data_IF_965128366552
#
_entry.id   IF_965128366552
#
_cell.length_a   1.000
_cell.length_b   1.000
_cell.length_c   1.000
_cell.angle_alpha   90.00
_cell.angle_beta   90.00
_cell.angle_gamma   90.00
#
_symmetry.space_group_name_H-M   'P 1'
#
loop_
_entity.id
_entity.type
_entity.pdbx_description
1 polymer ?
#
# COMPACT_ATOMS: atom_id res chain seq x y z
N UNK A 1 -6.73 13.24 -9.67
CA UNK A 1 -5.75 12.51 -9.19
C UNK A 1 -5.25 11.79 -9.50
N UNK A 2 -3.77 11.29 -9.65
CA UNK A 2 -3.02 10.35 -10.65
C UNK A 2 -3.18 9.12 -9.74
N UNK A 3 -3.89 7.69 -10.16
CA UNK A 3 -4.01 6.87 -9.78
C UNK A 3 -2.75 6.14 -9.66
N UNK A 4 -2.05 5.82 -8.39
CA UNK A 4 -1.16 4.71 -8.73
C UNK A 4 -1.38 3.07 -8.69
N UNK A 5 -0.92 2.05 -8.62
CA UNK A 5 -0.89 0.65 -9.09
C UNK A 5 -0.92 0.01 -7.93
N UNK A 6 -0.64 0.59 -6.51
CA UNK A 6 -0.45 0.46 -5.31
C UNK A 6 -1.14 1.12 -4.15
N UNK A 7 -2.08 0.23 -3.17
CA UNK A 7 -3.04 1.26 -2.19
C UNK A 7 -2.57 0.80 -1.02
N UNK A 8 -2.77 1.42 0.21
CA UNK A 8 -2.68 1.02 2.08
C UNK A 8 -2.86 -0.50 1.67
N UNK A 9 -1.81 -0.76 2.64
CA UNK A 9 -2.46 -2.30 2.62
C UNK A 9 -2.20 -3.73 1.89
N UNK A 10 -1.55 -2.87 0.95
CA UNK A 10 -1.37 -3.90 0.16
C UNK A 10 0.03 -4.28 0.24
N UNK A 11 0.34 -5.64 -0.20
CA UNK A 11 1.69 -6.58 0.35
C UNK A 11 2.25 -6.13 -1.01
N UNK A 12 3.87 -5.60 -0.75
CA UNK A 12 4.80 -5.22 -2.11
C UNK A 12 6.13 -5.79 -1.53
N UNK A 13 6.78 -6.15 -3.22
CA UNK A 13 8.20 -6.30 -2.63
C UNK A 13 9.09 -5.33 -3.09
N UNK A 14 10.10 -4.71 -3.09
CA UNK A 14 11.08 -3.74 -3.17
C UNK A 14 12.07 -4.42 -4.62
N UNK A 15 11.79 -3.96 -5.62
CA UNK A 15 12.32 -4.41 -6.88
C UNK A 15 14.05 -3.59 -6.89
N UNK A 16 14.31 -2.58 -6.55
CA UNK A 16 15.07 -1.61 -6.57
C UNK A 16 15.50 -0.77 -5.58
N UNK A 17 16.87 -0.42 -5.83
CA UNK A 17 17.63 0.49 -4.38
C UNK A 17 18.18 -0.18 -3.42
N UNK A 18 18.31 0.60 -2.13
CA UNK A 18 19.04 0.30 -0.92
C UNK A 18 18.31 -1.24 -0.46
N UNK A 19 17.14 -1.28 -0.36
CA UNK A 19 16.24 -1.49 0.13
C UNK A 19 15.86 -3.01 -0.41
N UNK A 20 16.24 -3.45 -1.83
CA UNK A 20 15.72 -4.37 -2.56
C UNK A 20 15.91 -6.02 -1.84
N UNK A 21 14.25 -6.44 -2.18
CA UNK A 21 14.35 -8.12 -2.13
C UNK A 21 13.40 -7.76 -0.60
N UNK A 22 13.18 -6.92 -0.17
CA UNK A 22 12.54 -6.83 1.37
C UNK A 22 10.81 -6.67 0.50
N UNK A 23 10.36 -7.68 1.28
CA UNK A 23 8.84 -7.65 1.21
C UNK A 23 7.82 -7.05 2.30
N UNK A 24 7.17 -6.20 2.07
CA UNK A 24 6.08 -5.68 3.33
C UNK A 24 5.10 -4.66 3.15
N UNK A 25 4.34 -4.24 3.79
CA UNK A 25 2.78 -3.96 3.71
C UNK A 25 3.28 -2.25 3.57
N UNK A 26 2.23 -1.75 2.44
CA UNK A 26 2.52 -0.42 2.30
C UNK A 26 1.71 0.50 3.32
N UNK A 27 2.06 0.99 4.37
CA UNK A 27 1.51 2.20 5.50
C UNK A 27 0.77 3.30 4.86
N UNK A 28 1.55 3.85 4.15
CA UNK A 28 0.92 4.99 3.16
C UNK A 28 1.38 5.22 1.76
N UNK A 29 0.19 5.92 0.93
CA UNK A 29 0.68 6.08 -0.38
C UNK A 29 0.20 7.59 -0.34
N UNK A 30 0.85 8.43 -1.40
CA UNK A 30 1.40 9.91 -1.61
C UNK A 30 1.22 10.14 -3.23
N UNK A 31 0.05 9.90 -3.91
CA UNK A 31 -0.77 9.80 -5.21
C UNK A 31 0.09 11.43 -5.79
N UNK A 32 0.35 11.83 -5.36
CA UNK A 32 0.61 13.55 -6.22
C UNK A 32 2.18 13.62 -6.13
N UNK A 33 2.89 12.73 -5.13
CA UNK A 33 4.52 13.01 -5.02
C UNK A 33 4.57 11.32 -5.88
N UNK A 34 3.73 10.64 -6.83
CA UNK A 34 4.18 9.04 -6.97
C UNK A 34 4.45 8.28 -6.25
N UNK A 35 4.67 8.47 -4.70
CA UNK A 35 5.56 7.98 -3.80
C UNK A 35 4.85 7.05 -2.87
N UNK A 36 5.32 6.09 -1.70
CA UNK A 36 4.45 5.21 -1.31
C UNK A 36 5.84 4.78 0.09
N UNK A 37 5.21 4.72 1.09
CA UNK A 37 5.49 4.44 2.69
C UNK A 37 5.76 3.35 2.79
N UNK A 38 6.24 2.21 3.15
CA UNK A 38 6.86 0.60 2.89
C UNK A 38 7.50 0.58 4.21
N UNK A 39 6.21 -0.22 5.01
CA UNK A 39 7.23 -0.69 6.23
C UNK A 39 8.53 -1.13 6.30
N UNK A 40 9.00 -0.84 7.27
CA UNK A 40 10.94 -0.48 7.38
C UNK A 40 11.58 -1.17 6.18
N UNK A 41 11.39 -0.44 5.35
CA UNK A 41 12.10 0.02 4.17
C UNK A 41 12.20 1.85 4.32
N UNK A 42 14.02 2.07 3.55
CA UNK A 42 14.41 3.25 3.62
C UNK A 42 14.34 3.76 5.57
N UNK A 43 14.69 3.38 6.06
CA UNK A 43 14.81 3.82 7.20
C UNK A 43 15.92 5.17 7.19
N UNK A 44 15.46 5.80 7.39
CA UNK A 44 16.32 7.38 7.99
C UNK A 44 16.16 7.52 9.46
N UNK A 45 17.03 8.12 9.98
CA UNK A 45 18.09 8.80 11.58
C UNK A 45 17.33 10.02 11.07
N UNK A 46 16.35 10.71 11.80
CA UNK A 46 15.58 11.80 12.19
C UNK A 46 16.22 12.41 13.37
N UNK A 47 16.81 13.99 13.57
CA UNK A 47 16.66 14.08 15.18
C UNK A 47 15.47 14.88 15.46
N UNK A 48 15.21 14.77 16.64
CA UNK A 48 13.34 15.33 16.62
C UNK A 48 14.16 15.77 18.44
N UNK A 49 13.78 17.56 18.20
CA UNK A 49 13.47 18.09 19.25
C UNK A 49 12.57 17.77 20.31
N UNK A 50 12.89 18.08 21.41
CA UNK A 50 11.97 17.37 22.42
C UNK A 50 10.51 18.35 22.31
N UNK A 51 9.67 17.66 22.56
CA UNK A 51 8.10 18.70 22.44
C UNK A 51 7.45 18.00 23.34
N UNK A 52 6.20 19.49 23.93
CA UNK A 52 5.45 18.77 24.59
C UNK A 52 4.07 18.91 23.49
N UNK A 53 3.24 17.77 23.81
CA UNK A 53 2.20 17.41 23.46
C UNK A 53 1.04 18.15 23.94
N UNK A 54 0.04 18.52 22.74
CA UNK A 54 -0.90 19.59 23.70
C UNK A 54 -2.11 18.89 24.92
N UNK A 55 -1.30 17.64 25.31
CA UNK A 55 -1.96 16.61 26.38
C UNK A 55 -1.30 16.84 27.97
N UNK A 56 0.28 17.58 27.50
CA UNK A 56 0.76 17.51 28.75
C UNK A 56 1.48 16.51 28.28
N UNK A 57 2.07 15.37 27.43
CA UNK A 57 3.09 14.58 27.76
C UNK A 57 3.98 15.31 26.45
N UNK A 58 5.24 15.29 27.64
CA UNK A 58 6.44 14.92 26.74
C UNK A 58 6.73 13.90 25.61
N UNK A 59 7.35 14.18 24.62
CA UNK A 59 7.86 13.49 23.57
C UNK A 59 9.57 13.77 23.65
N UNK A 60 9.94 12.43 24.20
CA UNK A 60 11.60 12.55 24.72
C UNK A 60 12.25 12.69 23.17
N UNK A 61 13.11 14.00 23.39
CA UNK A 61 13.90 14.27 21.87
C UNK A 61 14.81 12.98 21.79
N UNK A 62 15.38 13.00 20.76
CA UNK A 62 16.77 12.31 19.83
C UNK A 62 16.51 11.84 19.05
N UNK A 63 17.15 10.84 18.36
CA UNK A 63 17.84 10.40 17.14
C UNK A 63 16.46 9.10 17.15
N UNK A 64 15.22 9.67 16.16
CA UNK A 64 14.65 8.78 15.67
C UNK A 64 14.68 7.82 14.63
N UNK A 65 14.61 6.67 14.30
CA UNK A 65 14.20 5.83 13.10
C UNK A 65 12.52 5.85 12.49
N UNK A 66 12.33 6.82 11.37
CA UNK A 66 11.52 6.37 10.98
C UNK A 66 11.36 5.90 9.24
N UNK A 67 10.48 5.37 8.71
CA UNK A 67 10.42 5.22 7.45
C UNK A 67 10.33 6.30 6.39
N UNK A 68 11.11 6.22 5.69
CA UNK A 68 10.75 7.23 4.34
C UNK A 68 10.09 6.67 3.14
N UNK A 69 9.40 7.61 2.58
CA UNK A 69 8.83 7.04 1.24
C UNK A 69 9.73 6.61 -0.08
N UNK A 70 9.19 5.79 -0.83
CA UNK A 70 10.04 5.28 -1.61
C UNK A 70 8.70 5.54 -3.14
N UNK A 71 9.62 5.66 -4.17
CA UNK A 71 9.59 6.08 -5.32
C UNK A 71 8.44 4.74 -5.97
N UNK A 72 7.16 4.71 -6.44
CA UNK A 72 5.96 3.71 -6.53
C UNK A 72 6.75 2.77 -7.69
N UNK A 73 7.48 3.12 -8.39
CA UNK A 73 8.00 2.65 -9.63
C UNK A 73 8.83 1.72 -8.96
N UNK A 74 9.61 1.94 -8.01
CA UNK A 74 10.60 0.38 -7.39
C UNK A 74 9.50 -0.46 -6.57
N UNK A 75 8.39 -0.67 -6.00
CA UNK A 75 7.57 -1.76 -5.66
C UNK A 75 6.85 -2.39 -6.70
N UNK A 76 7.06 -3.78 -6.28
CA UNK A 76 5.83 -4.66 -7.05
C UNK A 76 5.03 -5.25 -6.35
N UNK A 77 3.57 -5.17 -6.66
CA UNK A 77 2.51 -6.39 -5.65
C UNK A 77 3.15 -7.74 -5.69
N UNK A 78 2.79 -8.60 -4.24
CA UNK A 78 2.99 -9.78 -4.23
C UNK A 78 2.14 -10.05 -3.51
N UNK A 79 1.60 -11.34 -4.37
CA UNK A 79 0.57 -12.10 -3.73
C UNK A 79 0.89 -13.40 -3.00
N UNK A 80 0.00 -14.32 -2.08
CA UNK A 80 0.58 -15.76 -1.63
C UNK A 80 -0.30 -16.37 -2.45
N UNK A 81 0.56 -17.25 -3.36
CA UNK A 81 -0.63 -18.23 -3.75
C UNK A 81 0.06 -19.79 -3.61
N UNK A 82 -0.76 -20.74 -2.47
CA UNK A 82 -0.31 -21.56 -2.44
C UNK A 82 1.50 -21.69 -1.69
N UNK A 83 0.96 -20.76 -0.44
CA UNK A 83 1.89 -20.30 0.20
C UNK A 83 3.01 -19.63 -0.14
N UNK A 84 3.35 -19.57 -1.93
CA UNK A 84 4.85 -18.87 -2.59
C UNK A 84 4.48 -17.19 -2.61
N UNK A 85 5.24 -16.82 -2.47
CA UNK A 85 4.74 -15.26 -2.53
C UNK A 85 5.72 -15.00 -4.32
N UNK A 86 4.55 -14.66 -5.29
CA UNK A 86 4.33 -14.65 -6.72
C UNK A 86 4.17 -13.16 -6.58
N UNK A 87 5.12 -12.20 -7.43
CA UNK A 87 5.46 -11.39 -7.77
C UNK A 87 4.55 -11.13 -9.06
N UNK A 88 3.49 -9.67 -9.66
CA UNK A 88 2.68 -9.79 -10.07
C UNK A 88 2.34 -8.16 -10.44
N UNK A 89 1.84 -8.12 -11.89
CA UNK A 89 1.25 -6.69 -11.99
C UNK A 89 -0.04 -6.67 -11.74
N UNK A 90 -0.73 -5.01 -11.39
CA UNK A 90 -1.91 -5.02 -11.45
C UNK A 90 -2.83 -5.01 -12.85
N UNK A 91 -4.01 -5.42 -12.30
CA UNK A 91 -4.84 -5.42 -13.97
C UNK A 91 -6.42 -5.59 -13.34
N UNK A 92 -7.09 -5.14 -14.10
CA UNK A 92 -8.92 -4.45 -13.86
C UNK A 92 -9.89 -5.94 -14.41
N UNK A 93 -10.92 -6.28 -13.63
CA UNK A 93 -11.97 -6.87 -14.25
C UNK A 93 -13.10 -6.53 -13.79
N UNK A 94 -13.91 -6.59 -14.50
CA UNK A 94 -15.33 -5.68 -13.99
C UNK A 94 -16.43 -7.58 -13.74
N UNK A 95 -16.78 -7.34 -12.87
CA UNK A 95 -17.33 -8.27 -11.75
C UNK A 95 -18.44 -8.05 -11.58
N UNK A 96 -20.15 -8.64 -12.06
CA UNK A 96 -21.60 -8.18 -11.65
C UNK A 96 -21.35 -8.81 -10.10
N UNK A 97 -21.87 -7.29 -9.46
CA UNK A 97 -22.67 -7.34 -8.23
C UNK A 97 -23.68 -7.22 -8.06
N UNK A 98 -24.38 -7.49 -7.51
CA UNK A 98 -25.78 -7.64 -6.80
C UNK A 98 -25.74 -6.45 -6.06
N UNK A 99 -26.91 -5.41 -6.49
CA UNK A 99 -27.50 -4.02 -5.53
C UNK A 99 -28.48 -4.24 -4.78
N UNK A 100 -28.68 -3.89 -4.04
CA UNK A 100 -29.84 -3.76 -3.10
C UNK A 100 -30.23 -2.24 -3.23
N UNK A 101 -31.87 -2.15 -3.96
CA UNK A 101 -32.42 -0.63 -3.47
C UNK A 101 -33.26 -0.53 -2.20
N UNK A 102 -33.42 1.04 -1.64
CA UNK A 102 -34.09 1.63 -0.76
C UNK A 102 -35.62 0.58 -0.49
N UNK A 103 -36.07 0.10 -1.37
CA UNK A 103 -37.02 -0.26 -1.53
C UNK A 103 -37.63 -1.96 -1.75
N UNK A 104 -36.41 -2.26 -1.11
CA UNK A 104 -35.73 -3.83 -1.17
C UNK A 104 -35.64 -5.20 -2.38
N UNK A 105 -35.96 -4.31 -3.62
CA UNK A 105 -35.73 -4.64 -5.18
C UNK A 105 -34.00 -4.69 -5.20
N UNK A 106 -33.25 -5.80 -5.80
CA UNK A 106 -32.29 -6.36 -6.53
C UNK A 106 -32.37 -5.55 -7.69
N UNK A 107 -30.60 -5.26 -8.23
CA UNK A 107 -30.55 -5.05 -9.59
C UNK A 107 -29.00 -5.36 -9.20
N UNK A 108 -28.49 -6.03 -11.05
CA UNK A 108 -27.08 -6.24 -11.61
C UNK A 108 -26.56 -4.97 -11.42
N UNK A 109 -25.14 -4.60 -11.30
CA UNK A 109 -24.50 -3.77 -11.65
C UNK A 109 -22.94 -4.23 -11.51
N UNK A 110 -22.32 -3.98 -12.06
CA UNK A 110 -20.18 -3.98 -12.25
C UNK A 110 -20.18 -3.23 -11.62
N UNK A 111 -18.76 -4.04 -10.91
CA UNK A 111 -17.74 -3.25 -9.97
C UNK A 111 -16.13 -3.69 -10.76
N UNK A 112 -15.42 -2.81 -10.84
CA UNK A 112 -14.08 -3.27 -10.81
C UNK A 112 -13.54 -3.36 -10.17
N UNK A 113 -13.05 -4.46 -10.22
CA UNK A 113 -11.82 -5.10 -9.12
C UNK A 113 -10.80 -5.20 -9.46
N UNK A 114 -9.53 -5.37 -8.86
CA UNK A 114 -8.12 -5.59 -8.95
C UNK A 114 -8.28 -6.65 -9.35
N UNK A 115 -7.11 -6.94 -9.83
CA UNK A 115 -6.41 -8.35 -10.27
C UNK A 115 -5.08 -8.59 -10.28
N UNK A 116 -4.66 -9.45 -10.09
CA UNK A 116 -3.36 -9.86 -10.16
C UNK A 116 -3.46 -10.55 -11.27
N UNK A 117 -2.55 -9.98 -12.36
CA UNK A 117 -2.32 -10.45 -13.82
C UNK A 117 -1.96 -11.91 -13.74
N UNK A 118 -1.27 -12.25 -12.68
CA UNK A 118 -0.48 -13.94 -12.78
C UNK A 118 -1.14 -15.09 -12.15
N UNK A 119 -2.00 -14.55 -11.26
CA UNK A 119 -2.56 -15.34 -10.59
C UNK A 119 -4.30 -15.22 -11.11
N UNK A 120 -4.96 -14.06 -11.55
CA UNK A 120 -6.24 -14.11 -11.78
C UNK A 120 -7.06 -13.52 -10.60
N UNK A 121 -6.85 -13.73 -9.41
CA UNK A 121 -7.31 -13.58 -8.31
C UNK A 121 -7.39 -12.07 -8.00
N UNK A 122 -8.55 -11.74 -7.35
CA UNK A 122 -9.05 -10.52 -6.43
C UNK A 122 -7.57 -9.84 -5.29
N UNK A 123 -7.26 -8.54 -5.33
CA UNK A 123 -6.08 -8.41 -4.82
C UNK A 123 -6.41 -7.61 -3.59
#
# INVERSE_FOLDING_TARGET
MASLHVKKGDRVKVISGKDKGTVAEVIAVDPANNRVTVQGVNLVKRHRRESQTANGRRVEGGVITVEAPIHASNVQLVVKVDGKDVLTRVGHKRVEVTKRRPDGSEYKAERSVRIARKTGEEI
#
